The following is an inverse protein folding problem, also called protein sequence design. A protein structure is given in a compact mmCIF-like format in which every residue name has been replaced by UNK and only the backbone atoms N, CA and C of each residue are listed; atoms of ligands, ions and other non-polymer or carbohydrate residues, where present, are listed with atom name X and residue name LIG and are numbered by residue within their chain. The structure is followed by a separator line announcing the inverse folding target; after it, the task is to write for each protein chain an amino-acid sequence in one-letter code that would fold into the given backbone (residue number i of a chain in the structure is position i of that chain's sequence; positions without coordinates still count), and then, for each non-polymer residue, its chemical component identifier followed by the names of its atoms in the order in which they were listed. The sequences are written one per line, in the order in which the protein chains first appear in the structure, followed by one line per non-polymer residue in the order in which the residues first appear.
data_IF_243258241328
#
_entry.id   IF_243258241328
#
_cell.length_a   1.000
_cell.length_b   1.000
_cell.length_c   1.000
_cell.angle_alpha   90.00
_cell.angle_beta   90.00
_cell.angle_gamma   90.00
#
_symmetry.space_group_name_H-M   'P 1'
#
loop_
_entity.id
_entity.type
_entity.pdbx_description
1 polymer ?
#
# COMPACT_ATOMS: atom_id res chain seq x y z
N UNK A 1 11.73 -10.42 25.24
CA UNK A 1 10.66 -10.28 24.04
C UNK A 1 9.69 -9.00 24.67
N UNK A 2 9.72 -8.19 23.76
CA UNK A 2 9.13 -6.79 23.49
C UNK A 2 8.11 -6.81 23.87
N UNK A 3 6.93 -5.95 25.09
CA UNK A 3 6.03 -6.40 25.46
C UNK A 3 5.22 -5.19 24.58
N UNK A 4 4.09 -5.63 23.57
CA UNK A 4 3.26 -4.23 22.81
C UNK A 4 1.71 -4.11 23.55
N UNK A 5 1.88 -2.68 23.61
CA UNK A 5 0.17 -2.50 23.79
C UNK A 5 -0.96 -2.66 22.71
N UNK A 6 -2.43 -3.02 23.15
CA UNK A 6 -2.85 -2.81 22.09
C UNK A 6 -3.46 -2.33 20.76
N UNK A 7 -2.51 -0.66 21.23
CA UNK A 7 -3.11 -0.01 20.37
C UNK A 7 -1.47 0.63 19.19
N UNK A 8 -0.47 -0.92 19.60
CA UNK A 8 0.66 -0.83 19.02
C UNK A 8 0.81 -1.82 18.23
N UNK A 9 0.24 -2.78 17.99
CA UNK A 9 -0.47 -4.07 17.32
C UNK A 9 -1.71 -3.36 16.30
N UNK A 10 -0.99 -3.70 14.90
CA UNK A 10 -1.81 -3.92 13.60
C UNK A 10 -1.53 -4.74 13.15
N UNK A 11 -2.83 -5.20 12.81
CA UNK A 11 -3.03 -6.59 12.19
C UNK A 11 -3.58 -6.41 10.56
N UNK A 12 -2.43 -6.44 9.65
CA UNK A 12 -2.92 -6.29 8.10
C UNK A 12 -2.86 -7.81 7.29
N UNK A 13 -4.04 -7.30 6.00
CA UNK A 13 -4.24 -8.24 5.53
C UNK A 13 -3.54 -8.09 4.29
N UNK A 14 -3.12 -8.55 3.14
CA UNK A 14 -1.71 -8.37 2.22
C UNK A 14 -2.79 -9.02 1.29
N UNK A 15 -3.49 -8.43 0.23
CA UNK A 15 -4.21 -9.16 -0.55
C UNK A 15 -3.79 -8.44 -2.21
N UNK A 16 -4.53 -8.82 -3.17
CA UNK A 16 -4.19 -8.86 -4.24
C UNK A 16 -4.52 -9.59 -5.57
N UNK A 17 -4.52 -9.20 -7.26
CA UNK A 17 -4.63 -10.82 -7.76
C UNK A 17 -3.28 -11.52 -7.91
N UNK A 18 -3.28 -12.43 -8.43
CA UNK A 18 -2.04 -13.49 -8.58
C UNK A 18 -1.04 -12.54 -9.58
N UNK A 19 0.44 -13.14 -9.13
CA UNK A 19 1.07 -11.74 -9.52
C UNK A 19 1.40 -10.32 -9.52
N UNK A 20 0.91 -10.10 -8.63
CA UNK A 20 0.65 -8.61 -7.97
C UNK A 20 1.79 -8.41 -7.26
N UNK A 21 2.96 -9.12 -6.73
CA UNK A 21 4.16 -8.91 -5.98
C UNK A 21 4.01 -9.46 -4.57
N UNK A 22 2.76 -9.67 -4.02
CA UNK A 22 2.64 -9.59 -2.52
C UNK A 22 3.79 -9.80 -1.48
N UNK A 23 4.12 -12.08 -2.21
CA UNK A 23 4.96 -12.28 -1.48
C UNK A 23 6.57 -11.64 -1.71
N UNK A 24 6.75 -10.98 -3.04
CA UNK A 24 7.67 -10.06 -3.14
C UNK A 24 7.92 -9.32 -1.66
N UNK A 25 6.81 -8.62 -2.07
CA UNK A 25 6.67 -7.13 -0.43
C UNK A 25 6.84 -7.84 0.37
N UNK A 26 6.25 -8.77 1.07
CA UNK A 26 6.29 -9.53 2.03
C UNK A 26 8.02 -10.26 2.39
N UNK A 27 8.70 -10.07 1.20
CA UNK A 27 10.01 -10.58 1.61
C UNK A 27 11.27 -9.50 1.93
N UNK A 28 10.48 -8.14 1.28
CA UNK A 28 10.77 -6.49 1.18
C UNK A 28 10.84 -6.42 2.50
N UNK A 29 9.99 -6.41 3.19
CA UNK A 29 9.09 -6.03 4.70
C UNK A 29 10.25 -6.83 5.85
N UNK A 30 10.08 -7.89 5.44
CA UNK A 30 10.89 -9.03 6.48
C UNK A 30 12.67 -8.45 6.58
N UNK A 31 13.12 -8.21 5.05
CA UNK A 31 14.48 -8.02 4.81
C UNK A 31 14.59 -6.54 5.79
N UNK A 32 14.09 -5.21 5.27
CA UNK A 32 14.09 -4.12 5.76
C UNK A 32 13.83 -4.11 7.35
N UNK A 33 13.14 -4.84 7.98
CA UNK A 33 12.49 -5.03 9.26
C UNK A 33 14.05 -5.92 9.79
N UNK A 34 15.02 -6.13 9.34
CA UNK A 34 16.11 -6.92 9.66
C UNK A 34 15.85 -8.13 10.03
N UNK A 35 14.94 -8.84 10.24
CA UNK A 35 13.61 -10.70 10.68
C UNK A 35 14.77 -11.22 9.87
N UNK A 36 14.78 -10.60 8.42
CA UNK A 36 15.88 -11.95 7.43
C UNK A 36 16.93 -10.86 7.16
N UNK A 37 18.01 -12.40 6.35
CA UNK A 37 19.40 -11.32 6.36
C UNK A 37 19.65 -11.55 5.10
N UNK A 38 18.41 -12.22 3.93
CA UNK A 38 18.51 -12.29 3.11
C UNK A 38 16.93 -11.85 2.15
N UNK A 39 16.81 -11.31 0.85
CA UNK A 39 15.57 -11.76 0.49
C UNK A 39 15.05 -13.02 -0.54
N UNK A 40 14.28 -13.78 -0.06
CA UNK A 40 13.84 -14.93 -1.06
C UNK A 40 13.58 -14.51 -2.83
N UNK A 41 13.22 -15.60 -2.73
CA UNK A 41 12.74 -15.06 -4.96
C UNK A 41 11.69 -16.42 -4.68
N UNK A 42 10.97 -15.98 -5.28
CA UNK A 42 9.66 -16.87 -6.03
C UNK A 42 10.65 -17.85 -7.03
N UNK A 43 10.98 -17.43 -7.72
CA UNK A 43 12.09 -18.18 -8.87
C UNK A 43 13.21 -19.49 -7.99
N UNK A 44 13.22 -19.01 -6.82
CA UNK A 44 14.72 -19.92 -6.42
C UNK A 44 13.88 -20.19 -5.53
N UNK A 45 12.79 -20.72 -5.37
CA UNK A 45 11.83 -21.05 -3.98
C UNK A 45 12.60 -21.07 -2.80
N UNK A 46 12.78 -19.94 -2.50
CA UNK A 46 13.26 -19.61 -1.33
C UNK A 46 12.83 -18.82 -0.36
N UNK A 47 11.79 -18.16 -0.59
CA UNK A 47 10.83 -17.18 0.17
C UNK A 47 10.40 -17.71 1.44
N UNK A 48 10.28 -16.74 2.65
CA UNK A 48 9.82 -17.56 4.04
C UNK A 48 8.00 -17.60 3.57
N UNK A 49 7.38 -17.07 2.49
CA UNK A 49 6.03 -17.16 2.65
C UNK A 49 5.51 -18.57 2.31
N UNK A 50 6.26 -19.22 0.52
CA UNK A 50 6.05 -20.32 0.22
C UNK A 50 6.79 -21.22 0.26
N UNK A 51 6.86 -21.72 1.66
CA UNK A 51 7.73 -23.06 2.06
C UNK A 51 6.89 -24.31 1.51
N UNK A 52 5.74 -24.69 1.29
CA UNK A 52 5.35 -25.77 1.21
C UNK A 52 6.02 -26.38 -0.08
N UNK A 53 5.92 -27.77 -0.29
CA UNK A 53 6.48 -28.19 -1.76
C UNK A 53 5.21 -27.37 -2.95
N UNK A 54 4.19 -27.94 -2.59
CA UNK A 54 3.47 -27.37 -3.55
C UNK A 54 3.10 -26.15 -3.78
N UNK A 55 3.54 -25.06 -3.59
CA UNK A 55 3.68 -23.50 -3.57
C UNK A 55 5.05 -23.26 -4.24
N UNK A 56 6.03 -24.59 -3.76
CA UNK A 56 7.82 -23.94 -4.52
C UNK A 56 7.22 -24.80 -5.56
N UNK A 57 6.34 -25.56 -5.94
CA UNK A 57 6.14 -26.57 -7.15
C UNK A 57 5.66 -25.68 -8.77
N UNK A 58 4.56 -24.83 -7.97
CA UNK A 58 3.50 -24.37 -8.82
C UNK A 58 4.16 -23.14 -9.17
N UNK A 59 4.71 -21.91 -8.08
CA UNK A 59 5.78 -21.01 -7.99
C UNK A 59 4.17 -19.94 -7.62
N UNK A 60 3.04 -20.22 -6.86
CA UNK A 60 2.51 -19.59 -6.49
C UNK A 60 1.93 -19.52 -4.76
N UNK A 61 1.32 -18.63 -4.53
CA UNK A 61 0.94 -19.09 -2.57
C UNK A 61 -0.15 -19.72 -3.04
N UNK A 62 -0.73 -20.59 -2.21
CA UNK A 62 -1.69 -21.34 -2.02
C UNK A 62 -2.44 -21.24 -0.42
N UNK A 63 -1.25 -21.37 0.54
CA UNK A 63 -1.90 -20.59 1.78
C UNK A 63 -1.60 -19.17 2.48
N UNK A 64 -2.42 -18.73 3.49
CA UNK A 64 -1.89 -17.78 3.98
C UNK A 64 -0.65 -17.84 5.08
N UNK A 65 -0.11 -16.96 5.17
CA UNK A 65 1.44 -17.08 5.72
C UNK A 65 1.26 -15.64 6.38
N UNK A 66 1.39 -16.06 8.14
CA UNK A 66 1.58 -14.89 9.18
C UNK A 66 3.09 -14.50 9.41
N UNK A 67 3.13 -13.16 8.90
CA UNK A 67 4.61 -12.61 9.85
C UNK A 67 4.11 -11.39 10.91
N UNK A 68 5.26 -11.04 11.31
CA UNK A 68 5.38 -10.04 11.74
C UNK A 68 6.60 -8.91 11.87
N UNK A 69 6.37 -7.96 11.73
CA UNK A 69 7.92 -6.76 11.72
C UNK A 69 7.71 -6.01 13.12
N UNK A 70 8.43 -5.19 13.07
CA UNK A 70 8.62 -4.10 14.27
C UNK A 70 9.04 -2.84 13.53
N UNK A 71 8.26 -1.84 13.66
CA UNK A 71 8.83 -0.77 12.68
C UNK A 71 7.89 0.81 13.32
N UNK A 72 8.60 1.74 13.85
CA UNK A 72 8.38 2.76 14.60
C UNK A 72 7.59 2.69 15.93
N UNK A 73 8.24 1.73 16.43
CA UNK A 73 7.93 1.43 18.05
C UNK A 73 6.14 0.46 17.82
N UNK A 74 6.09 0.12 16.76
CA UNK A 74 4.39 -0.80 16.32
C UNK A 74 5.10 -2.27 16.17
N UNK A 75 3.97 -3.01 16.22
CA UNK A 75 4.16 -4.55 15.94
C UNK A 75 3.54 -4.73 14.86
N UNK A 76 3.39 -4.65 13.81
CA UNK A 76 2.68 -5.07 12.63
C UNK A 76 2.54 -6.79 12.40
N UNK A 77 1.65 -6.98 12.31
CA UNK A 77 1.24 -8.41 11.99
C UNK A 77 0.72 -8.55 10.80
N UNK A 78 1.21 -8.94 9.50
CA UNK A 78 1.16 -9.05 8.19
C UNK A 78 0.80 -10.61 7.63
N UNK A 79 -0.49 -10.64 7.01
CA UNK A 79 -1.07 -12.14 6.69
C UNK A 79 -0.63 -11.69 5.28
N UNK A 80 0.05 -13.01 4.55
CA UNK A 80 -0.07 -12.96 3.15
C UNK A 80 -0.78 -14.08 2.73
N UNK A 81 -1.68 -13.74 1.84
CA UNK A 81 -3.03 -14.30 1.16
C UNK A 81 -2.56 -14.78 -0.32
N UNK A 82 -3.13 -15.88 -0.59
CA UNK A 82 -2.89 -16.56 -1.99
C UNK A 82 -3.41 -15.16 -2.80
N UNK A 83 -3.15 -14.80 -3.93
CA UNK A 83 -4.27 -14.04 -4.73
C UNK A 83 -4.93 -14.80 -6.04
N UNK A 84 -4.57 -16.07 -5.87
CA UNK A 84 -5.58 -16.71 -6.99
C UNK A 84 -7.35 -17.07 -6.52
N UNK A 85 -8.22 -16.89 -7.23
CA UNK A 85 -9.52 -16.75 -6.82
C UNK A 85 -10.10 -18.43 -6.20
N UNK A 86 -9.14 -19.39 -6.54
CA UNK A 86 -9.30 -20.52 -6.23
C UNK A 86 -8.81 -20.89 -4.55
N UNK A 87 -8.07 -19.75 -4.19
CA UNK A 87 -7.98 -19.89 -2.53
C UNK A 87 -8.54 -18.40 -1.99
N UNK A 88 -10.02 -18.33 -2.35
CA UNK A 88 -10.39 -16.85 -1.74
C UNK A 88 -10.91 -17.49 -0.29
N UNK A 89 -11.02 -18.34 0.49
CA UNK A 89 -10.98 -18.68 1.84
C UNK A 89 -10.27 -18.34 2.33
N UNK A 90 -8.83 -17.80 2.48
CA UNK A 90 -7.61 -18.08 2.65
C UNK A 90 -7.58 -16.39 3.00
N UNK A 91 -8.08 -15.38 1.84
CA UNK A 91 -8.58 -14.50 2.04
C UNK A 91 -9.37 -13.18 2.97
N UNK A 92 -10.90 -14.56 2.92
CA UNK A 92 -11.72 -13.96 3.75
C UNK A 92 -11.49 -14.42 5.20
N UNK A 93 -10.51 -15.51 5.87
CA UNK A 93 -10.04 -15.67 7.01
C UNK A 93 -9.47 -14.81 7.55
N UNK A 94 -8.22 -14.67 6.35
CA UNK A 94 -7.36 -13.11 7.06
C UNK A 94 -8.11 -11.66 7.49
N UNK A 95 -8.90 -11.31 6.82
CA UNK A 95 -10.02 -10.62 6.76
C UNK A 95 -10.82 -10.25 8.03
N UNK A 96 -11.40 -11.36 8.32
CA UNK A 96 -11.72 -11.40 9.48
C UNK A 96 -11.48 -11.32 10.62
N UNK A 97 -9.80 -11.27 10.71
CA UNK A 97 -8.70 -11.70 11.86
C UNK A 97 -7.96 -9.87 11.94
N UNK A 98 -7.85 -9.46 10.75
CA UNK A 98 -7.14 -8.07 10.80
C UNK A 98 -8.12 -6.82 10.62
N UNK A 99 -7.38 -5.69 11.00
CA UNK A 99 -7.76 -4.34 11.14
C UNK A 99 -7.68 -3.65 9.63
N UNK A 100 -7.03 -3.81 8.96
CA UNK A 100 -6.88 -2.94 7.39
C UNK A 100 -6.55 -4.64 6.47
N UNK A 101 -7.01 -4.14 5.15
CA UNK A 101 -6.50 -4.48 3.99
C UNK A 101 -5.20 -3.84 3.31
N UNK A 102 -4.59 -4.04 2.95
CA UNK A 102 -3.77 -3.63 1.89
C UNK A 102 -3.91 -4.32 0.20
N UNK A 103 -4.59 -3.70 -0.54
CA UNK A 103 -4.63 -4.06 -1.87
C UNK A 103 -3.54 -3.99 -3.09
N UNK A 104 -2.93 -4.97 -2.87
CA UNK A 104 -1.42 -4.91 -4.14
C UNK A 104 -2.05 -5.11 -5.71
N UNK A 105 -1.79 -3.82 -6.13
CA UNK A 105 -1.87 -3.96 -7.84
C UNK A 105 -0.69 -3.89 -8.38
N UNK A 106 -1.07 -4.59 -9.87
CA UNK A 106 0.71 -4.78 -10.82
C UNK A 106 -0.11 -3.48 -11.30
N UNK A 107 0.92 -2.36 -11.75
CA UNK A 107 1.02 -1.13 -12.50
C UNK A 107 0.77 -1.30 -13.71
N UNK A 108 0.82 -2.59 -14.04
CA UNK A 108 1.13 -2.88 -15.69
C UNK A 108 -0.57 -3.14 -15.92
N UNK A 109 -1.40 -3.41 -15.33
CA UNK A 109 -2.42 -4.18 -15.28
C UNK A 109 -3.79 -3.52 -14.79
N UNK A 110 -3.58 -2.67 -13.48
CA UNK A 110 -3.93 -2.10 -12.96
C UNK A 110 -5.39 -3.34 -11.91
N UNK A 111 -6.71 -2.65 -11.39
CA UNK A 111 -7.49 -3.32 -10.97
C UNK A 111 -7.97 -4.53 -11.41
N UNK A 112 -7.24 -5.79 -11.38
CA UNK A 112 -7.69 -6.82 -12.42
C UNK A 112 -8.60 -7.48 -11.92
N UNK A 113 -8.97 -8.68 -11.82
CA UNK A 113 -10.67 -9.38 -11.12
C UNK A 113 -10.32 -9.86 -9.87
N UNK A 114 -9.56 -10.38 -9.92
CA UNK A 114 -9.10 -10.71 -8.72
C UNK A 114 -8.75 -9.13 -7.48
N UNK A 115 -8.38 -8.52 -7.78
CA UNK A 115 -8.32 -7.43 -6.93
C UNK A 115 -10.08 -6.81 -6.94
N UNK A 116 -10.46 -6.77 -7.99
CA UNK A 116 -12.04 -6.41 -7.48
C UNK A 116 -12.77 -7.43 -6.35
N UNK A 117 -12.29 -8.69 -6.37
CA UNK A 117 -13.28 -9.50 -5.68
C UNK A 117 -12.96 -9.62 -4.38
N UNK A 118 -11.59 -8.81 -4.20
CA UNK A 118 -11.14 -8.56 -3.04
C UNK A 118 -11.74 -7.56 -2.37
N UNK A 119 -11.55 -6.81 -3.20
CA UNK A 119 -11.95 -5.25 -2.72
C UNK A 119 -13.83 -5.31 -2.01
N UNK A 120 -14.60 -6.26 -3.05
CA UNK A 120 -15.70 -6.92 -2.60
C UNK A 120 -15.69 -7.51 -1.59
N UNK A 121 -15.24 -8.29 -1.30
CA UNK A 121 -15.49 -9.07 0.45
C UNK A 121 -14.46 -7.94 1.88
N UNK A 122 -13.54 -6.89 1.27
CA UNK A 122 -13.53 -6.02 2.18
C UNK A 122 -14.67 -4.71 2.49
N UNK A 123 -15.58 -4.98 1.80
CA UNK A 123 -16.77 -4.02 1.95
C UNK A 123 -17.40 -4.84 2.45
N UNK A 124 -17.85 -6.07 2.32
CA UNK A 124 -18.89 -6.96 2.87
C UNK A 124 -18.57 -6.93 4.77
N UNK A 125 -17.10 -6.97 4.81
CA UNK A 125 -16.23 -6.88 6.17
C UNK A 125 -16.32 -5.90 6.77
N UNK A 126 -16.77 -4.50 6.04
CA UNK A 126 -16.62 -3.17 6.55
C UNK A 126 -14.80 -3.22 7.16
N UNK A 127 -14.04 -3.69 6.14
CA UNK A 127 -12.60 -2.90 6.58
C UNK A 127 -12.39 -2.41 5.73
N UNK A 128 -11.35 -1.11 6.31
CA UNK A 128 -10.39 -0.41 5.35
C UNK A 128 -9.61 -1.19 4.66
N UNK A 129 -9.00 -0.12 3.43
CA UNK A 129 -8.35 -0.47 2.81
C UNK A 129 -7.44 0.63 1.92
N UNK A 130 -6.45 0.26 1.87
CA UNK A 130 -5.08 1.08 1.57
C UNK A 130 -4.80 -0.01 -0.03
N UNK A 131 -4.43 1.03 -1.22
CA UNK A 131 -3.91 0.50 -2.43
C UNK A 131 -2.49 0.82 -2.60
N UNK A 132 -2.13 -0.83 -3.15
CA UNK A 132 -0.42 -0.16 -3.29
C UNK A 132 -0.23 -0.52 -4.76
N UNK A 133 -0.20 0.27 -5.39
CA UNK A 133 0.90 -0.08 -6.74
C UNK A 133 2.17 -0.34 -6.63
N UNK A 134 2.46 -1.41 -7.17
CA UNK A 134 3.43 -2.50 -7.34
C UNK A 134 4.33 -2.02 -8.97
N UNK A 135 5.05 -2.34 -8.84
CA UNK A 135 6.22 -3.11 -10.04
C UNK A 135 6.05 -1.73 -10.89
N UNK A 136 6.55 -0.55 -10.63
CA UNK A 136 6.59 0.29 -11.27
C UNK A 136 7.97 0.37 -12.03
N UNK A 137 8.75 -0.51 -12.03
CA UNK A 137 10.19 -0.73 -12.61
C UNK A 137 9.80 -1.42 -14.31
N UNK A 138 8.69 -1.79 -13.52
CA UNK A 138 8.13 -2.56 -15.57
C UNK A 138 8.08 -1.95 -16.83
N UNK A 139 8.34 -1.99 -17.40
CA UNK A 139 8.41 -1.40 -18.90
C UNK A 139 7.10 -1.02 -19.51
N UNK A 140 6.08 -1.99 -19.00
CA UNK A 140 4.42 -1.39 -19.29
C UNK A 140 3.79 -1.29 -17.80
N UNK A 141 4.54 -0.42 -17.27
CA UNK A 141 4.15 0.37 -16.04
C UNK A 141 3.59 1.60 -16.34
N UNK A 142 1.91 2.18 -16.23
CA UNK A 142 1.18 3.24 -16.51
C UNK A 142 0.74 3.45 -14.81
N UNK A 143 1.02 4.30 -14.69
CA UNK A 143 0.61 4.68 -12.84
C UNK A 143 -0.38 5.41 -12.96
N UNK A 144 -0.68 6.52 -13.57
CA UNK A 144 -1.79 7.36 -14.37
C UNK A 144 -3.31 6.97 -14.87
N UNK A 145 -2.68 5.73 -15.62
CA UNK A 145 -3.70 4.84 -16.21
C UNK A 145 -4.34 3.95 -14.95
N UNK A 146 -3.28 3.40 -13.99
CA UNK A 146 -3.72 2.65 -13.23
C UNK A 146 -4.74 3.50 -12.12
N UNK A 147 -3.96 4.91 -11.86
CA UNK A 147 -5.43 5.44 -10.89
C UNK A 147 -6.40 6.14 -11.34
N UNK A 148 -6.34 6.45 -12.93
CA UNK A 148 -8.00 6.80 -13.70
C UNK A 148 -8.83 5.52 -13.48
N UNK A 149 -8.13 4.47 -13.44
CA UNK A 149 -9.04 3.13 -13.17
C UNK A 149 -9.79 3.09 -11.99
N UNK A 150 -8.52 2.68 -10.84
CA UNK A 150 -9.12 2.98 -9.51
C UNK A 150 -10.16 3.96 -9.29
N UNK A 151 -10.57 5.21 -9.55
CA UNK A 151 -11.29 6.33 -9.40
C UNK A 151 -12.25 6.08 -10.10
N UNK A 152 -12.34 5.63 -11.21
CA UNK A 152 -13.37 4.95 -12.41
C UNK A 152 -13.98 4.09 -11.40
N UNK A 153 -13.55 3.03 -11.03
CA UNK A 153 -14.34 1.49 -10.11
C UNK A 153 -14.48 2.38 -8.83
N UNK A 154 -13.90 2.77 -8.06
CA UNK A 154 -14.36 2.89 -6.63
C UNK A 154 -14.44 4.36 -6.40
N UNK A 155 -14.56 5.31 -6.93
CA UNK A 155 -14.82 6.20 -6.71
C UNK A 155 -13.86 7.71 -6.52
N UNK A 156 -14.26 8.65 -5.69
CA UNK A 156 -13.80 9.86 -5.80
C UNK A 156 -12.65 9.68 -4.42
N UNK A 157 -13.30 8.66 -3.68
CA UNK A 157 -12.66 8.64 -2.20
C UNK A 157 -11.06 7.61 -2.59
N UNK A 158 -10.86 7.31 -3.69
CA UNK A 158 -9.33 6.92 -4.07
C UNK A 158 -8.38 8.19 -4.58
N UNK A 159 -7.72 8.56 -3.44
CA UNK A 159 -7.09 9.66 -3.07
C UNK A 159 -5.27 9.33 -2.81
N UNK A 160 -4.29 9.77 -4.18
CA UNK A 160 -3.13 9.26 -4.01
C UNK A 160 -2.23 10.37 -2.92
N UNK A 161 -1.41 9.66 -2.47
CA UNK A 161 -0.65 10.10 -1.27
C UNK A 161 0.67 10.02 -1.75
N UNK A 162 1.44 9.06 -2.99
CA UNK A 162 1.88 8.96 -3.40
C UNK A 162 2.64 8.98 -5.09
N UNK A 163 3.16 9.65 -5.97
CA UNK A 163 3.05 9.25 -6.87
C UNK A 163 4.59 9.28 -7.90
N UNK A 164 4.93 8.05 -8.57
CA UNK A 164 6.02 7.68 -9.42
C UNK A 164 6.58 9.12 -10.09
N UNK A 165 7.81 9.50 -10.03
CA UNK A 165 8.11 10.50 -11.18
C UNK A 165 8.65 9.97 -12.63
N UNK A 166 8.82 8.63 -12.75
CA UNK A 166 8.88 7.55 -14.34
C UNK A 166 8.60 6.49 -13.27
N UNK A 167 8.02 5.75 -14.83
CA UNK A 167 7.71 4.46 -14.24
C UNK A 167 9.08 3.53 -15.72
N UNK A 168 8.74 2.44 -14.87
CA UNK A 168 9.63 1.18 -16.49
C UNK A 168 10.97 1.27 -15.70
N UNK A 169 12.26 1.15 -16.05
CA UNK A 169 13.31 0.57 -16.06
C UNK A 169 14.14 1.81 -15.26
N UNK A 170 13.17 3.30 -15.71
CA UNK A 170 14.44 4.24 -15.11
C UNK A 170 13.76 4.83 -13.76
N UNK A 171 12.64 4.11 -13.17
CA UNK A 171 12.02 3.78 -11.54
C UNK A 171 12.84 4.06 -10.67
N UNK A 172 13.01 5.05 -10.05
CA UNK A 172 13.89 5.08 -9.12
C UNK A 172 13.22 6.31 -7.80
N UNK A 173 12.33 7.06 -8.19
CA UNK A 173 12.17 8.00 -7.19
C UNK A 173 10.04 8.14 -7.59
N UNK A 174 10.22 8.77 -6.22
CA UNK A 174 8.60 9.42 -6.23
C UNK A 174 8.32 10.49 -5.55
N UNK A 175 7.15 10.70 -5.48
CA UNK A 175 6.72 12.34 -4.61
C UNK A 175 5.38 11.87 -3.30
N UNK A 176 5.95 12.15 -2.48
CA UNK A 176 5.40 12.19 -1.58
C UNK A 176 4.17 13.32 -1.10
N UNK A 177 3.08 13.09 -1.57
CA UNK A 177 1.94 14.78 -1.71
C UNK A 177 1.54 14.92 -0.47
N UNK A 178 1.92 13.95 0.80
CA UNK A 178 1.63 14.43 2.17
C UNK A 178 2.44 15.49 2.94
N UNK A 179 3.90 14.88 2.51
CA UNK A 179 4.82 15.90 2.51
C UNK A 179 5.68 16.88 1.85
N UNK A 180 4.95 16.22 0.52
CA UNK A 180 5.20 17.52 -0.43
C UNK A 180 7.17 17.47 -0.47
N UNK A 181 7.68 16.40 -0.74
CA UNK A 181 8.61 16.10 -0.87
C UNK A 181 9.04 14.46 -1.59
N UNK A 182 10.20 14.84 -2.79
CA UNK A 182 10.88 14.02 -3.41
C UNK A 182 11.24 12.54 -2.73
N UNK A 183 11.48 11.65 -2.87
CA UNK A 183 12.01 10.51 -2.44
C UNK A 183 12.55 9.60 -3.38
N UNK A 184 14.29 9.69 -3.45
CA UNK A 184 15.26 9.09 -4.52
C UNK A 184 15.71 7.94 -3.65
N UNK A 185 16.08 6.57 -4.65
CA UNK A 185 17.01 5.76 -4.42
C UNK A 185 17.83 5.51 -5.30
N UNK A 186 19.31 5.05 -4.56
CA UNK A 186 20.09 5.04 -5.71
C UNK A 186 20.37 3.30 -6.13
N UNK A 187 21.33 2.78 -6.99
CA UNK A 187 20.75 1.31 -8.00
C UNK A 187 21.23 0.32 -6.97
N UNK A 188 21.52 0.45 -5.66
CA UNK A 188 21.99 -0.64 -4.50
C UNK A 188 20.44 -0.24 -3.68
N UNK A 189 19.75 0.67 -3.92
CA UNK A 189 18.91 0.38 -2.81
C UNK A 189 19.24 1.39 -1.37
N UNK A 190 18.50 0.94 -0.20
CA UNK A 190 19.03 1.34 0.60
C UNK A 190 18.05 2.67 1.38
N UNK A 191 18.53 3.63 2.22
CA UNK A 191 18.04 4.50 2.87
C UNK A 191 17.20 5.38 1.66
N UNK A 192 16.45 6.27 1.74
CA UNK A 192 15.85 7.44 0.41
C UNK A 192 16.76 8.56 0.52
N UNK A 193 16.89 9.59 -0.53
CA UNK A 193 17.62 10.85 -0.42
C UNK A 193 15.96 11.29 -0.59
N UNK A 194 16.24 12.34 0.16
CA UNK A 194 15.02 13.14 0.70
C UNK A 194 15.34 14.58 -0.19
N UNK A 195 14.83 15.04 -1.10
CA UNK A 195 14.93 16.23 -1.29
C UNK A 195 13.58 17.26 -1.48
N UNK A 196 13.82 18.35 -2.02
CA UNK A 196 13.01 19.63 -2.79
C UNK A 196 12.37 18.86 -4.03
N UNK A 197 10.65 18.50 -4.12
CA UNK A 197 10.16 18.45 -5.94
C UNK A 197 10.40 19.37 -6.61
N UNK A 198 11.08 18.60 -7.97
CA UNK A 198 11.68 19.50 -9.22
C UNK A 198 10.61 20.50 -9.59
N UNK A 199 10.57 22.04 -9.84
CA UNK A 199 10.16 22.76 -10.42
C UNK A 199 8.74 22.33 -11.22
N UNK A 200 9.16 21.58 -12.34
CA UNK A 200 8.11 20.97 -13.13
C UNK A 200 6.99 20.17 -12.66
N UNK A 201 7.32 19.46 -11.44
CA UNK A 201 6.34 18.16 -10.61
C UNK A 201 5.41 19.49 -10.01
N UNK A 202 6.42 20.39 -9.65
CA UNK A 202 5.42 21.44 -8.46
C UNK A 202 3.88 21.60 -8.57
N UNK A 203 3.89 22.09 -9.88
CA UNK A 203 2.30 22.53 -10.21
C UNK A 203 1.08 21.00 -9.93
N UNK A 204 1.50 19.59 -10.06
CA UNK A 204 0.87 18.67 -10.24
C UNK A 204 0.79 18.47 -8.74
N UNK A 205 2.10 18.25 -7.97
CA UNK A 205 2.45 18.13 -6.60
C UNK A 205 1.16 18.82 -5.78
N UNK A 206 1.42 20.23 -6.09
CA UNK A 206 0.27 21.05 -5.08
C UNK A 206 -1.35 20.71 -5.64
N UNK A 207 -1.46 20.35 -6.52
CA UNK A 207 -3.00 20.22 -7.25
C UNK A 207 -3.26 19.07 -5.94
N UNK A 208 -2.71 17.79 -6.19
CA UNK A 208 -2.75 16.61 -5.83
C UNK A 208 -2.56 17.05 -3.89
N UNK A 209 -1.55 17.58 -3.20
CA UNK A 209 -1.74 17.92 -2.06
C UNK A 209 -2.86 18.77 -1.57
N UNK A 210 -3.38 19.79 -2.49
CA UNK A 210 -5.12 20.70 -2.13
C UNK A 210 -6.02 19.55 -2.15
N UNK A 211 -5.89 18.28 -2.81
CA UNK A 211 -7.41 17.41 -3.19
C UNK A 211 -7.23 16.05 -1.48
N UNK A 212 -6.01 16.28 -1.51
CA UNK A 212 -5.61 15.23 -0.31
C UNK A 212 -6.01 15.84 1.05
N UNK A 213 -5.62 16.74 1.42
CA UNK A 213 -6.11 18.29 2.18
C UNK A 213 -7.65 17.81 2.57
N UNK A 214 -7.97 18.47 1.48
CA UNK A 214 -9.47 18.69 1.55
C UNK A 214 -9.88 16.97 1.81
N UNK A 215 -9.95 15.93 1.16
CA UNK A 215 -10.30 14.74 1.52
C UNK A 215 -9.58 14.69 3.42
N UNK A 216 -9.03 14.84 3.27
CA UNK A 216 -8.40 14.27 4.64
C UNK A 216 -9.26 15.31 5.46
N UNK A 217 -9.42 16.41 5.54
CA UNK A 217 -10.17 17.67 6.16
C UNK A 217 -11.94 16.71 6.12
N UNK A 218 -12.88 16.27 5.47
CA UNK A 218 -14.18 15.57 5.05
C UNK A 218 -14.53 14.71 6.22
N UNK A 219 -13.47 14.37 6.95
CA UNK A 219 -13.29 12.94 7.78
C UNK A 219 -13.60 13.46 9.17
N UNK A 220 -13.47 14.79 9.72
CA UNK A 220 -13.44 15.52 10.78
C UNK A 220 -13.88 16.43 10.96
N UNK A 221 -15.38 17.22 11.63
CA UNK A 221 -15.91 18.73 11.97
C UNK A 221 -14.83 19.67 11.96
N UNK A 222 -13.68 19.35 12.93
CA UNK A 222 -13.19 20.12 13.56
C UNK A 222 -11.34 20.53 12.46
N UNK A 223 -11.20 19.19 11.87
CA UNK A 223 -10.67 19.38 10.67
C UNK A 223 -11.25 20.38 9.36
N UNK A 224 -12.19 20.15 9.20
CA UNK A 224 -13.32 20.60 8.25
C UNK A 224 -13.31 22.28 8.16
N UNK A 225 -13.50 22.75 9.41
CA UNK A 225 -13.71 24.24 10.13
C UNK A 225 -12.54 24.52 9.86
N UNK A 226 -10.95 23.89 10.54
CA UNK A 226 -9.53 24.64 10.20
C UNK A 226 -9.17 24.91 8.34
N UNK A 227 -9.66 23.93 7.76
CA UNK A 227 -9.58 23.66 6.27
C UNK A 227 -10.29 25.07 5.84
N UNK A 228 -11.67 25.18 5.92
CA UNK A 228 -12.26 26.74 5.44
C UNK A 228 -11.99 28.18 6.06
N UNK A 229 -11.04 27.66 7.24
CA UNK A 229 -10.49 28.91 7.73
C UNK A 229 -9.01 29.65 6.98
N UNK A 230 -8.15 28.09 6.92
CA UNK A 230 -6.88 28.73 6.83
C UNK A 230 -6.38 27.84 5.08
N UNK A 231 -7.40 27.21 4.45
CA UNK A 231 -7.26 26.32 2.91
C UNK A 231 -6.13 25.83 2.91
N UNK A 232 -5.49 25.31 4.71
CA UNK A 232 -4.68 23.93 5.03
C UNK A 232 -4.76 23.64 6.33
N UNK A 233 -4.09 22.25 6.32
CA UNK A 233 -3.50 21.27 7.19
C UNK A 233 -2.54 21.36 7.68
N UNK A 234 -2.07 21.22 8.84
CA UNK A 234 -0.43 20.45 9.46
C UNK A 234 -0.49 19.47 9.60
N UNK A 235 1.18 18.31 9.24
CA UNK A 235 1.22 17.28 8.49
C UNK A 235 0.35 16.21 9.63
N UNK A 236 0.07 16.51 11.03
CA UNK A 236 -0.12 15.98 11.88
C UNK A 236 -2.04 15.67 11.62
N UNK A 237 -2.32 16.97 11.40
CA UNK A 237 -3.61 16.47 11.37
C UNK A 237 -4.26 16.72 9.67
N UNK A 238 -3.52 16.50 8.75
CA UNK A 238 -3.58 15.12 7.65
C UNK A 238 -3.28 14.13 8.26
N UNK A 239 -2.54 13.59 8.44
CA UNK A 239 -1.86 12.39 9.37
C UNK A 239 -3.91 11.97 10.02
N UNK A 240 -3.83 12.38 10.53
CA UNK A 240 -5.14 11.91 11.75
C UNK A 240 -6.72 12.25 10.57
N UNK A 241 -6.77 13.36 9.95
CA UNK A 241 -7.82 13.13 8.63
C UNK A 241 -7.96 11.74 8.02
N UNK A 242 -6.36 11.63 7.18
CA UNK A 242 -6.56 10.00 6.77
C UNK A 242 -6.69 8.69 7.51
N UNK A 243 -6.24 8.91 8.52
CA UNK A 243 -6.72 8.07 9.54
C UNK A 243 -8.27 7.91 10.00
N UNK A 244 -8.46 8.62 9.98
CA UNK A 244 -10.62 8.71 10.26
C UNK A 244 -11.01 8.30 8.82
N UNK A 245 -10.39 9.01 7.77
CA UNK A 245 -11.46 8.51 6.34
C UNK A 245 -11.24 6.91 6.11
N UNK A 246 -9.72 6.51 6.11
CA UNK A 246 -9.54 4.81 6.27
C UNK A 246 -10.13 4.36 6.95
N UNK A 247 -10.59 4.08 7.91
CA UNK A 247 -11.33 3.90 9.62
C UNK A 247 -12.57 3.45 8.84
N UNK A 248 -13.41 4.91 8.77
CA UNK A 248 -14.87 4.98 8.02
C UNK A 248 -14.60 4.49 6.49
N UNK A 249 -13.91 3.43 5.99
CA UNK A 249 -13.93 3.59 4.21
C UNK A 249 -14.34 4.96 4.26
N UNK A 250 -14.44 6.03 4.13
CA UNK A 250 -14.57 7.70 3.20
C UNK A 250 -13.46 7.66 2.42
N UNK A 251 -12.40 7.14 2.61
CA UNK A 251 -11.15 7.44 1.81
C UNK A 251 -10.25 6.16 2.04
N UNK A 252 -9.15 5.96 0.50
CA UNK A 252 -9.36 4.65 -0.10
C UNK A 252 -7.31 5.36 -0.39
N UNK A 253 -6.58 5.44 0.27
CA UNK A 253 -5.27 5.93 0.30
C UNK A 253 -4.80 5.19 -0.59
N UNK A 254 -4.20 5.92 -2.08
CA UNK A 254 -2.99 4.83 -2.67
C UNK A 254 -1.65 4.95 -2.90
N UNK A 255 -0.59 4.30 -2.20
CA UNK A 255 0.80 4.53 -2.26
C UNK A 255 1.59 3.45 -3.41
N UNK A 256 2.74 4.21 -3.55
CA UNK A 256 4.21 3.36 -4.52
C UNK A 256 4.53 2.88 -3.67
N UNK A 257 5.30 1.21 -3.96
CA UNK A 257 6.18 0.46 -4.06
C UNK A 257 7.06 -0.21 -5.01
#
# INVERSE_FOLDING_TARGET
MKVYQTNEIKNIALLGNDGSGKTTLTEALLFESGIIKRRGRITAKNTVSDYFPVEQEYGYSVFSTVFHVEWNGKKLNIIDCPGSDDFVGAAMTALNVTDTAILLLNGQYGPEVGTQNHFRYTEKLGKPVIFLVNQLDNEKCDYDMVLEQLQTIYGPKVVPVQYPLATGPNFNSLIDVLLMKKYSWGPEGGAPIIEEIPAEEMEKATELHKALVEAAAEHDEGLMEKFFEQDSLTEDEMREGIRKGLASRGMFPVFCV
#
